data_IF_705623732664
#
_entry.id   IF_705623732664
#
_cell.length_a   1.000
_cell.length_b   1.000
_cell.length_c   1.000
_cell.angle_alpha   90.00
_cell.angle_beta   90.00
_cell.angle_gamma   90.00
#
_symmetry.space_group_name_H-M   'P 1'
#
loop_
_entity.id
_entity.type
_entity.pdbx_description
1 polymer ?
#
# COMPACT_ATOMS: atom_id res chain seq x y z
N UNK A 1 2.97 -1.36 0.69
CA UNK A 1 2.88 -2.16 -0.82
C UNK A 1 4.17 -3.17 -0.84
N UNK A 2 3.77 -4.50 -0.89
CA UNK A 2 4.96 -5.86 -0.86
C UNK A 2 5.55 -4.95 -2.51
N UNK A 3 6.70 -6.24 -2.68
CA UNK A 3 7.68 -6.30 -3.48
C UNK A 3 7.13 -6.55 -5.06
N UNK A 4 5.98 -7.28 -5.13
CA UNK A 4 5.10 -7.33 -5.99
C UNK A 4 4.30 -6.58 -7.12
N UNK A 5 5.61 -6.15 -8.13
CA UNK A 5 5.06 -4.86 -9.05
C UNK A 5 5.33 -3.44 -8.72
N UNK A 6 6.22 -3.50 -7.42
CA UNK A 6 6.61 -1.93 -7.17
C UNK A 6 7.30 -0.92 -7.92
N UNK A 7 8.78 -1.60 -8.41
CA UNK A 7 8.75 -0.96 -9.50
C UNK A 7 7.65 -0.38 -10.56
N UNK A 8 7.40 -1.15 -11.36
CA UNK A 8 6.29 -0.77 -11.92
C UNK A 8 4.95 0.55 -11.50
N UNK A 9 4.62 0.17 -10.49
CA UNK A 9 3.50 1.49 -9.63
C UNK A 9 4.83 2.76 -9.64
N UNK A 10 5.98 2.74 -9.21
CA UNK A 10 6.67 3.80 -8.92
C UNK A 10 6.73 4.25 -10.47
N UNK A 11 7.45 3.69 -11.68
CA UNK A 11 6.96 4.00 -12.53
C UNK A 11 5.53 4.68 -13.65
N UNK A 12 4.50 3.93 -13.59
CA UNK A 12 3.82 4.18 -14.01
C UNK A 12 2.49 4.89 -13.55
N UNK A 13 2.36 4.44 -12.18
CA UNK A 13 1.72 5.49 -11.31
C UNK A 13 2.14 6.95 -10.44
N UNK A 14 3.30 6.06 -10.00
CA UNK A 14 4.24 7.55 -9.64
C UNK A 14 4.80 8.37 -10.49
N UNK A 15 4.63 8.16 -11.64
CA UNK A 15 5.45 8.83 -12.81
C UNK A 15 7.10 8.93 -12.17
N UNK A 16 7.31 8.48 -11.20
CA UNK A 16 9.02 8.66 -10.85
C UNK A 16 10.10 8.30 -12.35
N UNK A 17 10.90 9.45 -12.52
CA UNK A 17 11.46 9.25 -13.59
C UNK A 17 12.46 7.85 -13.80
N UNK A 18 12.14 7.67 -14.63
CA UNK A 18 13.06 6.16 -15.10
C UNK A 18 13.96 6.21 -14.85
N UNK A 19 15.10 7.44 -15.36
CA UNK A 19 16.37 7.41 -15.14
C UNK A 19 17.21 7.18 -13.57
N UNK A 20 16.15 7.76 -12.53
CA UNK A 20 15.72 7.46 -10.85
C UNK A 20 15.70 6.24 -10.84
N UNK A 21 14.80 5.33 -10.91
CA UNK A 21 14.47 3.78 -11.18
C UNK A 21 15.63 2.92 -11.52
N UNK A 22 16.40 3.07 -12.68
CA UNK A 22 16.85 2.54 -13.47
C UNK A 22 18.60 2.71 -12.64
N UNK A 23 19.37 4.21 -12.00
CA UNK A 23 20.28 4.14 -11.46
C UNK A 23 20.42 3.05 -9.86
N UNK A 24 18.81 2.98 -9.21
CA UNK A 24 19.53 2.05 -8.27
C UNK A 24 19.43 0.57 -8.36
N UNK A 25 19.67 0.29 -9.77
CA UNK A 25 20.19 -1.08 -10.36
C UNK A 25 21.87 -0.97 -10.34
N UNK A 26 22.20 0.76 -10.35
CA UNK A 26 23.84 0.50 -10.04
C UNK A 26 24.40 0.21 -8.57
N UNK A 27 25.49 -0.39 -8.64
CA UNK A 27 25.80 -0.51 -7.30
C UNK A 27 26.15 0.38 -6.67
N UNK A 28 25.98 0.57 -5.01
CA UNK A 28 25.91 1.53 -4.37
C UNK A 28 27.78 1.59 -4.03
N UNK A 29 27.60 2.61 -4.34
CA UNK A 29 29.36 3.44 -3.97
C UNK A 29 29.36 3.87 -2.60
N UNK A 30 31.05 3.25 -1.84
CA UNK A 30 31.10 3.55 -0.84
C UNK A 30 31.05 4.99 0.04
N UNK A 31 30.50 5.77 -1.01
CA UNK A 31 30.40 7.08 -0.64
C UNK A 31 28.90 7.50 -0.30
N UNK A 32 27.82 6.60 -0.97
CA UNK A 32 26.82 7.01 -0.74
C UNK A 32 26.54 6.68 0.48
N UNK A 33 25.45 7.85 1.31
CA UNK A 33 25.09 7.65 2.93
C UNK A 33 24.60 6.66 3.20
N UNK A 34 24.65 5.90 4.11
CA UNK A 34 23.35 5.30 4.79
C UNK A 34 23.66 3.78 4.16
N UNK A 35 23.22 2.75 4.86
CA UNK A 35 23.46 0.95 4.67
C UNK A 35 22.26 0.98 3.36
N UNK A 36 21.48 1.71 3.41
CA UNK A 36 20.47 1.53 2.13
C UNK A 36 19.55 0.51 2.08
N UNK A 37 18.86 0.17 1.49
CA UNK A 37 17.62 -1.20 0.61
C UNK A 37 17.88 -1.72 -0.29
N UNK A 38 17.13 -2.79 -0.06
CA UNK A 38 16.75 -3.20 -1.44
C UNK A 38 15.84 -2.16 -2.71
N UNK A 39 16.00 -1.64 -3.30
CA UNK A 39 15.19 -1.14 -4.62
C UNK A 39 13.44 -1.61 -4.42
N UNK A 40 12.94 -2.54 -3.75
CA UNK A 40 11.77 -2.72 -3.72
C UNK A 40 11.13 -2.32 -2.63
N UNK A 41 12.18 -1.57 -1.39
CA UNK A 41 11.53 -1.18 -0.05
C UNK A 41 11.41 0.51 0.07
N UNK A 42 12.83 1.33 -1.15
CA UNK A 42 12.79 2.24 -0.72
C UNK A 42 11.09 3.30 -1.05
N UNK A 43 10.66 4.29 -0.12
CA UNK A 43 9.38 4.89 0.36
C UNK A 43 9.98 6.45 -0.95
N UNK A 44 8.82 6.66 -1.35
CA UNK A 44 8.72 7.96 -2.47
C UNK A 44 7.72 9.03 -2.30
N UNK A 45 7.54 10.21 -2.59
CA UNK A 45 6.54 11.24 -2.07
C UNK A 45 6.79 12.20 -3.18
N UNK A 46 5.74 12.06 -4.42
CA UNK A 46 5.42 13.11 -5.19
C UNK A 46 4.18 14.35 -5.41
N UNK A 47 4.34 15.24 -5.97
CA UNK A 47 2.96 15.78 -6.01
C UNK A 47 2.89 16.02 -7.74
N UNK A 48 1.74 16.00 -8.20
CA UNK A 48 1.87 16.40 -9.39
C UNK A 48 0.40 16.83 -9.60
N UNK A 49 0.07 17.53 -10.59
CA UNK A 49 -1.59 18.15 -11.07
C UNK A 49 -2.25 17.40 -11.92
N UNK A 50 -2.92 17.10 -11.10
CA UNK A 50 -3.80 15.82 -12.06
C UNK A 50 -4.75 16.98 -13.09
N UNK A 51 -5.04 16.43 -14.31
CA UNK A 51 -5.11 17.85 -15.56
C UNK A 51 -6.69 17.57 -15.35
N UNK A 52 -7.79 16.71 -14.93
CA UNK A 52 -9.00 16.47 -14.88
C UNK A 52 -9.31 17.47 -14.18
N UNK A 53 -9.30 17.58 -12.70
CA UNK A 53 -10.04 18.32 -11.94
C UNK A 53 -9.37 19.66 -11.45
N UNK A 54 -8.00 20.09 -11.71
CA UNK A 54 -7.27 20.39 -12.48
C UNK A 54 -6.58 20.67 -10.33
N UNK A 55 -6.21 19.89 -9.77
CA UNK A 55 -6.10 19.82 -8.81
C UNK A 55 -4.56 18.76 -8.48
N UNK A 56 -3.43 19.68 -7.48
CA UNK A 56 -2.46 18.92 -6.94
C UNK A 56 -2.89 17.44 -6.33
N UNK A 57 -2.17 16.48 -6.53
CA UNK A 57 -2.33 15.26 -5.83
C UNK A 57 -0.99 14.46 -5.16
N UNK A 58 -1.02 14.53 -3.98
CA UNK A 58 0.23 14.14 -3.58
C UNK A 58 0.12 12.63 -2.92
N UNK A 59 0.85 11.94 -3.65
CA UNK A 59 0.67 10.29 -3.79
C UNK A 59 2.11 10.04 -3.14
N UNK A 60 2.24 9.33 -2.16
CA UNK A 60 2.73 8.99 -1.30
C UNK A 60 3.50 7.23 -1.48
N UNK A 61 4.34 6.16 -1.72
CA UNK A 61 4.45 5.11 -1.31
C UNK A 61 5.56 5.16 -0.28
N UNK A 62 5.04 4.43 0.96
CA UNK A 62 6.00 4.65 2.26
C UNK A 62 6.56 3.48 2.18
N UNK A 63 7.85 3.72 2.54
CA UNK A 63 8.83 2.70 2.59
C UNK A 63 8.93 1.58 3.58
N UNK A 64 9.07 0.13 3.15
CA UNK A 64 8.85 -0.87 4.23
C UNK A 64 9.94 -1.96 4.18
N UNK A 65 10.09 -2.66 4.87
CA UNK A 65 10.58 -3.84 5.12
C UNK A 65 9.92 -5.02 4.30
N UNK A 66 10.68 -6.08 4.20
CA UNK A 66 10.33 -7.28 3.59
C UNK A 66 8.79 -7.57 4.21
N UNK A 67 8.49 -7.53 5.66
CA UNK A 67 7.56 -7.47 6.34
C UNK A 67 5.91 -7.17 5.77
N UNK A 68 4.67 -7.42 5.96
CA UNK A 68 3.74 -6.39 5.94
C UNK A 68 3.45 -5.18 7.36
N UNK A 69 3.22 -4.41 6.50
CA UNK A 69 3.11 -3.34 7.60
C UNK A 69 2.23 -2.32 7.94
N UNK A 70 1.32 -2.16 9.14
CA UNK A 70 0.32 -1.15 8.90
C UNK A 70 0.97 0.35 8.89
N UNK A 71 2.01 0.63 9.38
CA UNK A 71 2.69 1.76 9.51
C UNK A 71 1.69 2.93 8.54
N UNK A 72 1.09 2.79 7.41
CA UNK A 72 0.84 3.40 6.44
C UNK A 72 -0.70 4.00 6.79
N UNK A 73 -1.30 3.87 7.82
CA UNK A 73 -2.92 4.03 8.35
C UNK A 73 -2.22 5.04 9.16
N UNK A 74 -1.02 4.99 10.61
CA UNK A 74 -0.58 5.61 11.45
C UNK A 74 -0.35 7.23 10.53
N UNK A 75 0.55 7.09 9.14
CA UNK A 75 0.64 8.27 8.45
C UNK A 75 -0.10 8.51 8.01
N UNK A 76 -1.27 8.08 7.44
CA UNK A 76 -2.63 8.95 7.39
C UNK A 76 -2.88 9.48 7.68
N UNK A 77 -3.57 9.03 9.02
CA UNK A 77 -3.75 9.54 10.70
C UNK A 77 -3.19 10.55 10.76
N UNK A 78 -1.81 10.95 10.89
CA UNK A 78 -0.96 11.80 11.32
C UNK A 78 -0.65 12.89 9.88
N UNK A 79 -1.09 12.22 9.01
CA UNK A 79 -0.97 13.85 7.61
C UNK A 79 -2.66 14.42 7.73
N UNK A 80 -4.03 13.63 7.84
CA UNK A 80 -5.08 13.88 8.38
C UNK A 80 -4.68 15.07 9.62
N UNK A 81 -4.63 14.74 10.63
CA UNK A 81 -4.40 15.71 11.59
C UNK A 81 -3.96 16.52 11.11
N UNK A 82 -2.61 17.07 10.65
CA UNK A 82 -1.83 18.32 10.53
C UNK A 82 -2.18 18.90 9.51
N UNK A 83 -3.08 18.62 8.36
CA UNK A 83 -3.71 18.97 7.40
C UNK A 83 -4.86 19.51 8.02
N UNK A 84 -5.21 19.66 9.13
CA UNK A 84 -6.77 19.67 9.61
C UNK A 84 -8.23 18.90 9.30
N UNK A 85 -7.94 17.46 8.14
CA UNK A 85 -8.66 17.07 7.97
C UNK A 85 -8.71 15.94 9.28
N UNK A 86 -9.65 16.28 9.55
CA UNK A 86 -10.32 15.42 11.11
C UNK A 86 -11.39 14.62 10.65
N UNK A 87 -11.98 14.49 9.49
CA UNK A 87 -12.72 13.12 8.66
C UNK A 87 -12.04 12.52 8.14
N UNK A 88 -10.75 13.03 7.43
CA UNK A 88 -10.18 11.97 6.63
C UNK A 88 -10.90 12.30 4.95
N UNK A 89 -11.39 13.38 4.76
CA UNK A 89 -12.05 13.19 3.53
C UNK A 89 -11.07 13.63 2.21
N UNK A 90 -10.09 14.18 2.77
CA UNK A 90 -9.05 14.71 1.97
C UNK A 90 -7.63 13.86 1.33
N UNK A 91 -7.02 13.03 2.93
CA UNK A 91 -6.61 12.18 2.85
C UNK A 91 -6.79 10.51 2.88
N UNK A 92 -6.58 9.94 2.35
CA UNK A 92 -6.74 7.93 1.81
C UNK A 92 -5.59 7.40 2.10
N UNK A 93 -5.89 6.18 2.59
CA UNK A 93 -5.10 5.10 2.85
C UNK A 93 -5.23 4.15 1.48
N UNK A 94 -4.03 3.67 0.89
CA UNK A 94 -4.31 2.23 0.20
C UNK A 94 -3.05 1.71 0.21
N UNK A 95 -3.56 0.37 0.36
CA UNK A 95 -2.83 -0.99 1.31
C UNK A 95 -2.95 -1.77 0.38
N UNK A 96 -1.73 -2.31 -0.75
CA UNK A 96 -1.80 -3.48 -1.58
C UNK A 96 -0.92 -4.63 -0.69
N UNK A 97 -1.92 -5.83 -0.48
CA UNK A 97 -1.17 -6.90 -0.34
C UNK A 97 -0.62 -8.21 -1.30
N UNK A 98 -0.04 -9.30 -0.77
CA UNK A 98 -0.10 -10.52 -1.63
C UNK A 98 -1.35 -11.44 -0.86
N UNK A 99 -1.64 -12.35 -2.05
CA UNK A 99 -2.41 -13.14 -1.21
C UNK A 99 -2.69 -13.54 0.20
N UNK A 100 -1.10 -14.78 0.16
CA UNK A 100 -0.91 -15.99 0.95
C UNK A 100 -0.59 -14.77 2.32
N UNK A 101 0.01 -13.48 2.00
CA UNK A 101 0.51 -12.64 3.74
C UNK A 101 -0.46 -12.06 3.87
N UNK A 102 -1.43 -11.73 3.11
CA UNK A 102 -2.89 -11.05 3.83
C UNK A 102 -3.37 -12.37 4.57
N UNK A 103 -3.71 -13.30 4.17
CA UNK A 103 -3.97 -14.72 5.05
C UNK A 103 -3.50 -14.94 6.23
N UNK A 104 -1.93 -15.11 6.09
CA UNK A 104 -1.23 -15.70 7.03
C UNK A 104 -0.13 -14.77 7.90
N UNK A 105 -1.20 -13.65 7.96
CA UNK A 105 0.15 -12.27 8.86
C UNK A 105 -1.38 -12.12 9.92
N UNK A 106 -1.10 -12.23 11.24
CA UNK A 106 -1.74 -11.52 12.06
C UNK A 106 -1.97 -10.17 12.44
N UNK A 107 -1.13 -9.16 11.85
CA UNK A 107 -0.82 -8.05 11.68
C UNK A 107 -2.07 -7.17 10.84
N UNK A 108 -2.62 -7.87 9.55
CA UNK A 108 -3.66 -7.54 8.82
C UNK A 108 -4.95 -7.75 9.78
N UNK A 109 -5.06 -8.71 10.41
CA UNK A 109 -6.59 -9.10 11.41
C UNK A 109 -6.50 -7.57 12.02
N UNK A 110 -5.79 -7.78 13.02
CA UNK A 110 -4.93 -6.13 13.82
C UNK A 110 -5.36 -4.68 13.80
N UNK A 111 -4.76 -4.72 11.85
CA UNK A 111 -4.86 -3.75 11.14
C UNK A 111 -6.07 -3.08 11.23
N UNK A 112 -7.53 -4.37 10.31
CA UNK A 112 -8.72 -4.14 10.40
C UNK A 112 -9.33 -3.66 11.56
N UNK A 113 -8.84 -4.49 12.90
CA UNK A 113 -9.52 -3.80 14.14
C UNK A 113 -9.40 -2.23 14.63
N UNK A 114 -8.35 -1.74 14.17
CA UNK A 114 -7.83 -0.61 14.30
C UNK A 114 -8.91 0.46 13.46
N UNK A 115 -9.71 0.22 12.35
CA UNK A 115 -10.21 1.32 11.43
C UNK A 115 -12.03 1.66 12.10
N UNK A 116 -12.04 1.27 13.46
CA UNK A 116 -13.21 1.66 13.62
C UNK A 116 -13.13 2.65 14.99
N UNK A 117 -11.58 2.37 15.36
CA UNK A 117 -10.94 3.35 16.71
C UNK A 117 -10.98 4.48 16.63
N UNK A 118 -11.68 5.53 17.35
CA UNK A 118 -12.34 6.97 17.17
C UNK A 118 -10.40 7.53 17.23
N UNK A 119 -9.23 7.08 17.99
CA UNK A 119 -7.91 7.78 17.63
C UNK A 119 -7.07 6.99 16.31
N UNK A 120 -7.19 6.22 15.79
CA UNK A 120 -6.65 5.08 14.90
C UNK A 120 -7.37 5.53 13.59
N UNK A 121 -8.79 5.50 13.21
CA UNK A 121 -9.52 5.37 12.26
C UNK A 121 -8.88 6.35 11.29
N UNK A 122 -8.89 6.13 9.63
CA UNK A 122 -8.53 6.60 8.49
C UNK A 122 -10.10 7.16 8.07
N UNK A 123 -10.98 6.84 8.45
CA UNK A 123 -12.37 6.91 7.64
C UNK A 123 -11.87 5.81 6.54
N UNK A 124 -11.71 4.51 6.73
CA UNK A 124 -11.87 3.74 5.67
C UNK A 124 -10.26 3.87 4.94
N UNK A 125 -9.55 2.40 4.56
CA UNK A 125 -8.84 2.36 3.96
C UNK A 125 -8.97 1.21 2.72
N UNK A 126 -8.56 1.72 1.19
CA UNK A 126 -8.46 0.69 0.29
C UNK A 126 -7.52 -0.38 -0.08
N UNK A 127 -7.93 -1.47 0.62
CA UNK A 127 -7.00 -2.70 0.22
C UNK A 127 -7.42 -2.96 -1.11
N UNK A 128 -6.25 -3.68 -1.46
CA UNK A 128 -5.61 -4.39 -2.94
C UNK A 128 -4.96 -5.24 -2.46
N UNK A 129 -5.41 -6.73 -3.06
CA UNK A 129 -4.75 -8.09 -2.53
C UNK A 129 -4.85 -8.37 -4.24
N UNK A 130 -3.28 -8.32 -4.29
CA UNK A 130 -2.33 -9.21 -5.44
C UNK A 130 -2.75 -10.85 -5.35
N UNK A 131 -3.61 -11.45 -5.78
CA UNK A 131 -3.91 -12.69 -5.39
C UNK A 131 -3.43 -13.51 -6.73
N UNK A 132 -2.11 -13.98 -6.74
CA UNK A 132 -1.46 -14.53 -8.23
C UNK A 132 -1.47 -15.88 -7.79
N UNK A 133 -2.46 -16.67 -6.87
CA UNK A 133 -2.51 -17.72 -6.98
C UNK A 133 -1.35 -18.83 -6.03
N UNK A 134 -0.44 -18.09 -5.44
CA UNK A 134 0.88 -18.43 -5.15
C UNK A 134 1.79 -18.03 -3.73
N UNK A 135 1.73 -18.50 -2.91
CA UNK A 135 2.93 -17.83 -1.67
C UNK A 135 4.61 -18.62 -2.13
N UNK A 136 5.25 -18.07 -3.24
CA UNK A 136 6.37 -18.36 -3.37
C UNK A 136 6.35 -19.78 -3.55
N UNK A 137 6.39 -20.96 -3.37
CA UNK A 137 6.18 -22.90 -3.84
C UNK A 137 4.98 -23.19 -3.01
N UNK A 138 4.57 -22.34 -2.09
CA UNK A 138 2.87 -23.05 -1.22
C UNK A 138 1.58 -22.59 -2.20
N UNK A 139 1.25 -23.67 -2.27
CA UNK A 139 -0.26 -23.39 -3.42
C UNK A 139 -1.00 -23.33 -2.40
N UNK A 140 -2.38 -22.38 -2.80
CA UNK A 140 -3.85 -22.96 -2.69
C UNK A 140 -4.50 -23.50 -1.53
N UNK A 141 -4.04 -24.26 -2.04
CA UNK A 141 -4.81 -25.43 -0.63
C UNK A 141 -3.86 -25.87 0.33
N UNK A 142 -2.49 -25.20 1.01
CA UNK A 142 -2.20 -25.21 2.34
C UNK A 142 -2.46 -23.92 3.10
N UNK A 143 -3.02 -23.00 1.87
CA UNK A 143 -3.43 -21.60 2.81
C UNK A 143 -4.68 -21.20 2.62
N UNK A 144 -5.41 -20.45 3.79
CA UNK A 144 -6.92 -20.21 4.56
C UNK A 144 -7.46 -19.02 2.73
N UNK A 145 -8.46 -20.18 2.33
CA UNK A 145 -8.95 -19.36 0.69
C UNK A 145 -9.57 -17.95 1.29
N UNK A 146 -8.23 -17.05 0.07
CA UNK A 146 -8.54 -15.63 -0.46
C UNK A 146 -8.90 -16.20 -1.51
N UNK A 147 -10.89 -15.99 -2.17
CA UNK A 147 -10.65 -15.92 -3.40
C UNK A 147 -9.87 -14.92 -4.68
N UNK A 148 -9.95 -15.50 -5.50
CA UNK A 148 -8.94 -14.16 -6.50
C UNK A 148 -9.72 -13.57 -6.42
N UNK A 149 -9.00 -12.35 -6.30
CA UNK A 149 -9.11 -10.88 -7.12
C UNK A 149 -8.27 -10.06 -6.47
N UNK A 150 -8.17 -8.50 -6.90
CA UNK A 150 -8.14 -7.43 -6.70
C UNK A 150 -9.17 -6.84 -5.65
N UNK A 151 -9.26 -7.59 -4.42
CA UNK A 151 -10.63 -6.90 -2.90
C UNK A 151 -10.15 -5.95 -2.90
N UNK A 152 -10.94 -4.96 -3.93
CA UNK A 152 -11.38 -3.68 -2.78
C UNK A 152 -11.81 -3.60 -1.85
N UNK A 153 -11.31 -3.57 -0.78
CA UNK A 153 -12.45 -3.52 0.86
C UNK A 153 -12.45 -1.92 1.02
N UNK A 154 -13.35 -0.83 0.84
CA UNK A 154 -13.51 0.50 1.31
C UNK A 154 -14.21 0.29 2.60
N UNK A 155 -13.95 0.23 4.04
CA UNK A 155 -13.66 0.09 5.12
C UNK A 155 -14.81 1.84 6.17
N UNK A 156 -14.86 2.36 5.05
CA UNK A 156 -16.27 3.59 5.51
C UNK A 156 -17.53 2.96 5.74
N UNK A 157 -17.92 1.57 6.00
CA UNK A 157 -19.20 1.85 6.58
C UNK A 157 -19.09 0.47 7.67
N UNK A 158 -19.24 0.53 9.01
CA UNK A 158 -19.23 -0.76 9.76
C UNK A 158 -20.06 -1.88 9.98
N UNK A 159 -20.47 -1.99 8.89
CA UNK A 159 -21.26 -2.79 8.21
C UNK A 159 -21.27 -3.80 6.85
N UNK A 160 -21.03 -4.93 7.23
CA UNK A 160 -20.28 -5.79 6.13
C UNK A 160 -19.31 -5.10 4.75
N UNK A 161 -18.20 -5.26 4.45
CA UNK A 161 -17.19 -5.00 3.44
C UNK A 161 -17.59 -4.95 2.76
N UNK A 162 -18.02 -4.52 1.44
CA UNK A 162 -18.71 -5.05 0.08
C UNK A 162 -16.69 -5.38 -0.77
N UNK A 163 -17.08 -6.53 -0.98
CA UNK A 163 -16.03 -7.85 -1.25
C UNK A 163 -16.66 -7.58 -2.91
N UNK A 164 -16.02 -7.02 -3.99
CA UNK A 164 -15.90 -7.01 -5.09
C UNK A 164 -15.05 -7.89 -5.78
N UNK A 165 -15.96 -9.00 -6.76
CA UNK A 165 -14.91 -9.75 -7.15
C UNK A 165 -15.41 -10.06 -8.92
N UNK A 166 -14.64 -9.38 -9.92
CA UNK A 166 -14.35 -9.75 -11.14
C UNK A 166 -13.89 -11.01 -11.22
N UNK A 167 -14.54 -12.24 -11.93
CA UNK A 167 -14.05 -13.12 -12.72
C UNK A 167 -13.74 -12.67 -13.87
N UNK A 168 -12.19 -13.18 -14.37
CA UNK A 168 -11.60 -13.20 -15.95
C UNK A 168 -12.04 -14.29 -16.19
#
# INVERSE_FOLDING_TARGET
MPHRGRLNLLANVCRQPLATILSQFATLKPADEGFGDVKYHLGVCIEHLDRQPQRNVKIAVVANPSHVDPVVLGKVRAEAFYSGDHKCGRTMAIMLHGGTAFAGQGVVLETFNLDDLPSYTTSGCIHIVVNNQIGFTTTIVHHLIVPMLVVLLDVRSSTLMPMIQRKF
#
